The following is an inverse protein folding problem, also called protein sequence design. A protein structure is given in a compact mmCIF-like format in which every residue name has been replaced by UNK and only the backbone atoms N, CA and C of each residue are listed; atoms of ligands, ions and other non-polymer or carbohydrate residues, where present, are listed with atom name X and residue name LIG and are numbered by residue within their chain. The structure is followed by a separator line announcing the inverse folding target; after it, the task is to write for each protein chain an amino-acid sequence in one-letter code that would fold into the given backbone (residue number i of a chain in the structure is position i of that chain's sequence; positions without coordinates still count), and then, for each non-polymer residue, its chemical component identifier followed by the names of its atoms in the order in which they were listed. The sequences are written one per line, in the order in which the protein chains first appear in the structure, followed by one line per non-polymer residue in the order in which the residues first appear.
data_IF_131708249856
#
_entry.id   IF_131708249856
#
_cell.length_a   1.000
_cell.length_b   1.000
_cell.length_c   1.000
_cell.angle_alpha   90.00
_cell.angle_beta   90.00
_cell.angle_gamma   90.00
#
_symmetry.space_group_name_H-M   'P 1'
#
loop_
_entity.id
_entity.type
_entity.pdbx_description
1 polymer ?
#
# COMPACT_ATOMS: atom_id res chain seq x y z
N UNK A 1 8.83 -27.52 -34.39
CA UNK A 1 7.84 -26.54 -34.70
C UNK A 1 7.97 -25.07 -33.83
N UNK A 2 8.02 -24.02 -33.98
CA UNK A 2 8.12 -23.23 -32.69
C UNK A 2 7.26 -23.44 -31.73
N UNK A 3 7.41 -22.78 -30.62
CA UNK A 3 6.59 -22.94 -29.95
C UNK A 3 5.43 -21.55 -29.44
N UNK A 4 4.66 -21.42 -29.62
CA UNK A 4 3.54 -20.60 -29.48
C UNK A 4 3.99 -19.43 -28.46
N UNK A 5 4.18 -18.34 -28.63
CA UNK A 5 4.01 -17.04 -27.46
C UNK A 5 3.37 -16.70 -26.86
N UNK A 6 3.09 -16.83 -24.90
CA UNK A 6 1.90 -15.81 -25.12
C UNK A 6 2.39 -14.15 -24.31
N UNK A 7 2.03 -13.16 -24.61
CA UNK A 7 2.37 -11.86 -23.88
C UNK A 7 1.24 -12.07 -22.57
N UNK A 8 2.70 -11.94 -21.58
CA UNK A 8 2.03 -11.27 -19.91
C UNK A 8 2.32 -9.53 -20.18
N UNK A 9 1.45 -8.70 -20.10
CA UNK A 9 1.57 -7.04 -20.44
C UNK A 9 1.30 -6.79 -18.83
N UNK A 10 1.84 -6.34 -17.96
CA UNK A 10 1.42 -5.87 -16.82
C UNK A 10 2.83 -4.13 -16.39
N UNK A 11 2.33 -3.81 -15.44
CA UNK A 11 2.74 -2.57 -14.86
C UNK A 11 4.61 -2.98 -13.80
N UNK A 12 5.57 -2.37 -14.15
CA UNK A 12 6.71 -2.60 -13.88
C UNK A 12 6.56 -3.30 -12.12
N UNK A 13 5.55 -1.95 -11.45
CA UNK A 13 5.20 -2.19 -9.98
C UNK A 13 4.87 -3.94 -9.45
N UNK A 14 4.15 -4.48 -10.80
CA UNK A 14 3.36 -5.85 -10.65
C UNK A 14 4.40 -6.98 -10.81
N UNK A 15 6.00 -6.68 -11.45
CA UNK A 15 7.21 -7.50 -11.79
C UNK A 15 7.37 -8.65 -11.05
N UNK A 16 7.21 -8.78 -9.69
CA UNK A 16 7.34 -9.59 -9.35
C UNK A 16 5.90 -10.93 -9.01
N UNK A 17 4.95 -10.20 -8.87
CA UNK A 17 3.54 -11.10 -9.01
C UNK A 17 4.01 -12.21 -10.32
N UNK A 18 3.99 -11.08 -11.18
CA UNK A 18 3.84 -11.26 -12.73
C UNK A 18 5.01 -12.46 -13.27
N UNK A 19 6.02 -12.34 -13.05
CA UNK A 19 7.44 -13.59 -12.59
C UNK A 19 6.54 -14.61 -12.00
N UNK A 20 6.35 -14.58 -10.62
CA UNK A 20 5.76 -15.93 -10.04
C UNK A 20 4.40 -16.48 -10.88
N UNK A 21 3.42 -15.72 -11.53
CA UNK A 21 2.38 -16.10 -12.41
C UNK A 21 3.31 -17.04 -13.10
N UNK A 22 4.25 -16.15 -14.30
CA UNK A 22 4.90 -16.53 -15.13
C UNK A 22 5.81 -18.25 -15.06
N UNK A 23 6.19 -18.39 -13.50
CA UNK A 23 6.91 -19.77 -13.08
C UNK A 23 5.88 -20.63 -12.90
N UNK A 24 4.45 -20.01 -12.50
CA UNK A 24 3.58 -21.48 -12.72
C UNK A 24 3.21 -21.75 -13.62
N UNK A 25 2.76 -20.60 -14.82
CA UNK A 25 2.39 -21.14 -15.96
C UNK A 25 3.33 -22.14 -16.55
N UNK A 26 4.78 -21.50 -16.90
CA UNK A 26 5.53 -22.57 -17.54
C UNK A 26 5.70 -23.82 -17.04
N UNK A 27 5.59 -23.78 -15.77
CA UNK A 27 5.58 -25.28 -14.90
C UNK A 27 3.85 -25.58 -15.30
N UNK A 28 3.26 -25.81 -15.18
CA UNK A 28 2.18 -26.38 -14.96
C UNK A 28 1.51 -26.51 -16.97
N UNK A 29 2.35 -26.06 -17.57
CA UNK A 29 2.45 -25.95 -19.14
C UNK A 29 3.38 -26.94 -19.79
N UNK A 30 4.31 -27.56 -18.48
CA UNK A 30 5.20 -28.07 -18.59
C UNK A 30 6.53 -27.36 -19.92
N UNK A 31 6.85 -26.28 -19.79
CA UNK A 31 7.42 -25.44 -20.73
C UNK A 31 7.12 -25.64 -22.31
N UNK A 32 6.20 -25.74 -22.80
CA UNK A 32 5.49 -26.24 -24.37
C UNK A 32 5.14 -24.78 -24.88
N UNK A 33 4.68 -24.14 -23.83
CA UNK A 33 4.82 -22.77 -24.83
C UNK A 33 5.80 -21.87 -24.23
N UNK A 34 5.86 -20.65 -24.93
CA UNK A 34 6.86 -19.61 -24.59
C UNK A 34 6.43 -18.30 -23.99
N UNK A 35 6.89 -17.87 -22.59
CA UNK A 35 5.87 -16.63 -22.29
C UNK A 35 6.56 -15.36 -22.06
N UNK A 36 6.52 -14.31 -22.66
CA UNK A 36 6.94 -13.23 -22.57
C UNK A 36 6.40 -12.27 -22.00
N UNK A 37 7.04 -11.59 -20.87
CA UNK A 37 6.69 -10.32 -20.21
C UNK A 37 7.36 -9.23 -20.40
N UNK A 38 6.20 -7.59 -20.51
CA UNK A 38 6.93 -6.62 -20.47
C UNK A 38 6.53 -5.55 -19.35
N UNK A 39 7.40 -5.20 -18.45
CA UNK A 39 7.51 -4.39 -17.31
C UNK A 39 7.56 -2.90 -17.74
N UNK A 40 6.30 -2.07 -17.98
CA UNK A 40 6.35 -0.25 -17.96
C UNK A 40 7.21 0.34 -18.30
N UNK A 41 8.23 -0.02 -19.31
CA UNK A 41 9.25 1.24 -20.05
C UNK A 41 10.16 1.90 -19.08
N UNK A 42 10.21 1.44 -17.53
CA UNK A 42 11.12 1.60 -16.76
C UNK A 42 12.62 0.95 -16.72
N UNK A 43 12.88 0.07 -17.59
CA UNK A 43 13.92 -0.97 -17.57
C UNK A 43 14.62 -0.73 -18.16
N UNK A 44 14.35 0.52 -19.08
CA UNK A 44 15.33 0.94 -20.46
C UNK A 44 16.23 1.91 -20.65
N UNK A 45 17.48 1.39 -21.14
CA UNK A 45 18.69 2.69 -20.94
C UNK A 45 18.57 3.12 -22.20
N UNK A 46 18.84 4.95 -21.99
CA UNK A 46 18.68 5.50 -23.03
C UNK A 46 19.53 5.44 -24.95
N UNK A 47 18.45 5.60 -24.92
CA UNK A 47 19.22 5.36 -27.14
C UNK A 47 19.01 3.76 -27.51
N UNK A 48 18.27 2.90 -27.06
CA UNK A 48 18.10 2.14 -27.64
C UNK A 48 16.64 1.90 -27.98
N UNK A 49 16.27 1.00 -29.72
CA UNK A 49 15.13 1.23 -30.10
C UNK A 49 14.61 0.53 -29.30
N UNK A 50 14.06 0.62 -28.39
CA UNK A 50 13.23 -0.14 -27.93
C UNK A 50 11.50 -0.82 -28.37
N UNK A 51 10.85 0.32 -28.87
CA UNK A 51 9.73 -0.50 -29.82
C UNK A 51 10.09 -1.85 -30.63
N UNK A 52 11.55 -1.83 -31.05
CA UNK A 52 11.73 -3.15 -32.25
C UNK A 52 11.43 -4.42 -30.99
N UNK A 53 11.85 -4.71 -30.32
CA UNK A 53 11.91 -5.38 -29.14
C UNK A 53 10.78 -6.08 -28.59
N UNK A 54 9.71 -5.02 -28.08
CA UNK A 54 8.61 -5.41 -27.79
C UNK A 54 7.68 -5.12 -29.30
N UNK A 55 7.66 -4.68 -29.98
CA UNK A 55 7.22 -4.90 -31.69
C UNK A 55 7.51 -6.23 -31.90
N UNK A 56 8.59 -6.66 -32.03
CA UNK A 56 9.07 -7.80 -32.34
C UNK A 56 8.41 -9.44 -31.44
N UNK A 57 8.27 -8.82 -30.28
CA UNK A 57 7.85 -9.62 -29.13
C UNK A 57 6.57 -10.06 -29.11
N UNK A 58 5.44 -8.79 -29.23
CA UNK A 58 4.02 -8.47 -29.18
C UNK A 58 3.53 -9.37 -30.93
N UNK A 59 4.20 -9.17 -32.40
CA UNK A 59 4.60 -9.31 -33.51
C UNK A 59 4.32 -10.74 -33.13
N UNK A 60 5.40 -11.58 -32.83
CA UNK A 60 5.68 -13.15 -32.75
C UNK A 60 4.55 -13.51 -31.49
N UNK A 61 3.47 -12.70 -30.46
CA UNK A 61 2.97 -13.93 -29.78
C UNK A 61 1.58 -14.20 -30.30
N UNK A 62 1.07 -15.32 -30.27
CA UNK A 62 -0.46 -15.57 -30.06
C UNK A 62 -1.39 -15.03 -29.58
N UNK A 63 -1.08 -14.80 -28.64
CA UNK A 63 -2.26 -13.78 -27.41
C UNK A 63 -1.46 -13.29 -26.52
N UNK A 64 -2.59 -12.17 -25.84
CA UNK A 64 -1.73 -11.32 -24.91
C UNK A 64 -2.70 -11.58 -23.65
N UNK A 65 -2.23 -11.71 -22.59
CA UNK A 65 -2.86 -11.28 -21.19
C UNK A 65 -2.72 -9.94 -20.83
N UNK A 66 -3.05 -9.06 -20.64
CA UNK A 66 -3.16 -7.75 -19.89
C UNK A 66 -3.81 -7.76 -18.44
N UNK A 67 -2.46 -7.79 -17.74
CA UNK A 67 -3.27 -7.86 -16.08
C UNK A 67 -3.05 -6.44 -15.31
N UNK A 68 -4.46 -6.14 -14.93
CA UNK A 68 -4.77 -5.14 -14.49
C UNK A 68 -4.74 -5.33 -13.05
N UNK A 69 -4.08 -4.30 -12.67
CA UNK A 69 -4.31 -4.39 -10.74
C UNK A 69 -4.39 -3.00 -10.30
N UNK A 70 -4.47 -2.50 -9.01
CA UNK A 70 -4.43 -1.48 -8.52
C UNK A 70 -3.88 -0.25 -8.72
N UNK A 71 -2.29 -1.41 -8.80
CA UNK A 71 -0.99 -0.65 -9.65
C UNK A 71 -0.98 0.18 -10.72
N UNK A 72 -1.67 -0.34 -11.54
CA UNK A 72 -1.98 -0.72 -13.25
C UNK A 72 -3.03 0.08 -14.18
N UNK A 73 -3.86 0.16 -13.41
CA UNK A 73 -5.47 -0.11 -14.01
C UNK A 73 -5.74 2.02 -14.58
N UNK A 74 -4.40 2.74 -14.37
CA UNK A 74 -4.28 4.02 -14.48
C UNK A 74 -2.85 4.03 -15.87
N UNK A 75 -2.44 2.91 -15.96
CA UNK A 75 -1.20 2.86 -16.57
C UNK A 75 -1.22 3.05 -18.36
N UNK A 76 -0.88 4.24 -18.67
CA UNK A 76 -1.02 4.67 -20.23
C UNK A 76 -0.23 3.35 -20.48
N UNK A 77 0.88 3.04 -20.85
CA UNK A 77 1.81 1.97 -20.98
C UNK A 77 0.94 0.78 -21.42
N UNK A 78 0.00 -0.15 -20.44
CA UNK A 78 -0.26 -0.95 -20.52
C UNK A 78 -1.72 -1.13 -21.71
N UNK A 79 -2.13 0.63 -21.91
CA UNK A 79 -2.92 0.63 -22.59
C UNK A 79 -2.79 0.42 -24.32
N UNK A 80 -1.54 1.01 -24.24
CA UNK A 80 -0.54 1.24 -25.28
C UNK A 80 -0.71 -0.04 -26.30
N UNK A 81 0.03 -0.71 -25.61
CA UNK A 81 0.39 -2.47 -25.65
C UNK A 81 -0.65 -2.95 -25.98
N UNK A 82 -1.93 -2.93 -25.22
CA UNK A 82 -3.62 -3.48 -25.42
C UNK A 82 -3.76 -3.17 -26.60
N UNK A 83 -3.71 -1.90 -27.09
CA UNK A 83 -3.83 -1.45 -28.60
C UNK A 83 -2.96 -1.73 -29.88
N UNK A 84 -2.28 -2.08 -29.45
CA UNK A 84 -1.09 -2.08 -30.07
C UNK A 84 -1.38 -3.37 -30.87
N UNK A 85 -1.54 -4.50 -29.97
CA UNK A 85 -1.77 -5.98 -29.84
C UNK A 85 -3.04 -6.17 -30.99
N UNK A 86 -3.94 -5.33 -30.33
CA UNK A 86 -5.58 -5.75 -31.26
C UNK A 86 -5.11 -4.73 -32.24
N UNK A 87 -4.68 -4.16 -32.89
CA UNK A 87 -4.23 -3.51 -33.97
C UNK A 87 -3.61 -4.76 -35.03
N UNK A 88 -3.12 -5.22 -34.49
CA UNK A 88 -2.36 -6.77 -35.20
C UNK A 88 -2.85 -8.04 -35.67
N UNK A 89 -4.24 -7.60 -34.61
CA UNK A 89 -5.10 -9.35 -34.98
C UNK A 89 -4.62 -9.99 -33.76
N UNK A 90 -3.96 -9.51 -32.73
CA UNK A 90 -3.84 -10.89 -31.99
C UNK A 90 -4.98 -10.67 -30.49
N UNK A 91 -5.22 -11.89 -30.28
CA UNK A 91 -6.06 -12.10 -29.11
C UNK A 91 -5.53 -10.93 -27.85
N UNK A 92 -6.52 -10.00 -27.23
CA UNK A 92 -6.18 -9.44 -25.91
C UNK A 92 -7.26 -9.74 -24.84
N UNK A 93 -6.43 -10.09 -23.76
CA UNK A 93 -7.54 -10.78 -22.97
C UNK A 93 -7.68 -9.48 -21.52
N UNK A 94 -8.16 -8.45 -21.13
CA UNK A 94 -7.85 -8.48 -19.97
C UNK A 94 -7.90 -9.18 -18.74
N UNK A 95 -6.91 -9.10 -17.74
CA UNK A 95 -7.10 -9.74 -16.72
C UNK A 95 -7.08 -9.22 -15.36
N UNK A 96 -8.25 -8.99 -14.58
CA UNK A 96 -8.36 -8.39 -13.34
C UNK A 96 -7.22 -8.83 -12.35
N UNK A 97 -6.74 -8.68 -11.24
CA UNK A 97 -5.37 -9.24 -10.41
C UNK A 97 -5.71 -8.52 -8.97
N UNK A 98 -5.48 -9.09 -7.53
CA UNK A 98 -5.35 -8.37 -6.65
C UNK A 98 -6.77 -7.37 -6.46
N UNK A 99 -7.86 -7.86 -6.31
CA UNK A 99 -8.92 -7.20 -6.25
C UNK A 99 -9.45 -6.15 -7.22
N UNK A 100 -9.14 -6.02 -8.42
CA UNK A 100 -9.68 -4.73 -9.30
C UNK A 100 -10.69 -5.74 -10.10
N UNK A 101 -12.06 -4.84 -10.09
CA UNK A 101 -12.98 -5.24 -11.19
C UNK A 101 -12.76 -4.49 -12.39
N UNK A 102 -12.43 -5.51 -13.38
CA UNK A 102 -11.86 -5.02 -14.24
C UNK A 102 -13.53 -4.10 -15.26
N UNK A 103 -14.89 -4.26 -14.90
CA UNK A 103 -15.87 -3.28 -14.91
C UNK A 103 -15.77 -2.04 -14.61
N UNK A 104 -15.00 -1.07 -14.23
CA UNK A 104 -15.01 0.05 -13.36
C UNK A 104 -13.92 0.78 -14.38
N UNK A 105 -13.09 -0.39 -15.34
CA UNK A 105 -12.41 0.66 -16.51
C UNK A 105 -13.20 1.44 -17.88
N UNK A 106 -12.14 2.02 -17.92
CA UNK A 106 -12.55 3.11 -19.15
C UNK A 106 -12.35 2.42 -19.89
N UNK A 107 -12.96 2.75 -21.22
CA UNK A 107 -12.22 2.38 -22.33
C UNK A 107 -11.11 2.79 -23.18
N UNK A 108 -10.02 1.98 -24.22
CA UNK A 108 -10.89 0.98 -24.82
C UNK A 108 -10.99 -0.19 -24.27
N UNK A 109 -9.80 -0.61 -23.57
CA UNK A 109 -9.61 -2.23 -22.63
C UNK A 109 -10.71 -2.60 -22.03
N UNK A 110 -11.73 -1.83 -21.79
CA UNK A 110 -13.46 -2.74 -21.18
C UNK A 110 -14.12 -2.69 -22.46
N UNK A 111 -13.60 -2.38 -23.45
CA UNK A 111 -14.40 -3.34 -25.18
C UNK A 111 -14.38 -4.47 -25.18
N UNK A 112 -12.53 -4.90 -24.72
CA UNK A 112 -12.54 -6.33 -24.75
C UNK A 112 -12.91 -7.28 -23.55
N UNK A 113 -13.14 -8.46 -23.92
CA UNK A 113 -14.38 -9.28 -23.04
C UNK A 113 -12.70 -10.25 -22.22
N UNK A 114 -12.23 -9.77 -20.88
CA UNK A 114 -11.86 -10.40 -20.02
C UNK A 114 -12.39 -10.86 -18.57
N UNK A 115 -11.69 -11.59 -17.73
CA UNK A 115 -12.52 -11.70 -16.80
C UNK A 115 -11.44 -11.55 -15.16
N UNK A 116 -12.22 -10.67 -13.72
CA UNK A 116 -11.58 -10.93 -12.55
C UNK A 116 -11.24 -12.26 -11.74
N UNK A 117 -10.04 -12.00 -11.53
CA UNK A 117 -8.98 -13.14 -10.91
C UNK A 117 -9.53 -13.26 -9.27
N UNK A 118 -10.59 -13.50 -8.73
CA UNK A 118 -11.09 -13.49 -7.05
C UNK A 118 -11.22 -14.97 -6.57
N UNK A 119 -10.44 -16.23 -7.33
CA UNK A 119 -10.56 -17.11 -6.72
C UNK A 119 -9.52 -17.92 -7.38
N UNK A 120 -9.34 -18.94 -7.05
CA UNK A 120 -8.06 -19.91 -7.66
C UNK A 120 -8.80 -20.54 -8.74
N UNK A 121 -10.14 -20.83 -9.17
CA UNK A 121 -10.56 -21.10 -10.47
C UNK A 121 -10.55 -19.82 -11.44
N UNK A 122 -10.48 -18.38 -11.38
CA UNK A 122 -10.18 -17.09 -11.94
C UNK A 122 -8.39 -17.94 -12.51
N UNK A 123 -7.59 -18.49 -11.91
CA UNK A 123 -6.35 -18.33 -12.00
C UNK A 123 -6.11 -19.25 -13.59
N UNK A 124 -7.32 -20.89 -13.40
CA UNK A 124 -7.62 -22.12 -13.93
C UNK A 124 -8.39 -21.67 -15.65
N UNK A 125 -8.80 -20.27 -15.40
CA UNK A 125 -8.82 -19.59 -16.93
C UNK A 125 -8.23 -19.17 -17.93
N UNK A 126 -6.77 -19.21 -17.34
CA UNK A 126 -5.85 -18.73 -18.23
C UNK A 126 -5.13 -19.96 -18.79
N UNK A 127 -5.27 -21.52 -17.67
CA UNK A 127 -4.99 -22.32 -18.89
C UNK A 127 -5.90 -23.14 -19.43
N UNK A 128 -7.11 -23.04 -19.49
CA UNK A 128 -8.80 -22.70 -20.06
C UNK A 128 -8.47 -22.40 -21.27
N UNK A 129 -8.09 -20.44 -21.63
CA UNK A 129 -7.86 -20.15 -22.36
C UNK A 129 -6.62 -20.65 -23.77
N UNK A 130 -5.56 -21.29 -22.31
CA UNK A 130 -4.64 -21.26 -23.10
C UNK A 130 -4.51 -22.71 -23.99
N UNK A 131 -5.48 -23.46 -23.30
CA UNK A 131 -5.67 -25.16 -24.06
C UNK A 131 -6.33 -24.93 -24.96
N UNK A 132 -7.42 -24.02 -25.09
CA UNK A 132 -8.70 -23.51 -26.23
C UNK A 132 -7.63 -22.87 -27.23
N UNK A 133 -6.76 -21.77 -27.00
CA UNK A 133 -6.27 -21.10 -27.69
C UNK A 133 -4.92 -22.22 -28.87
N UNK A 134 -4.72 -22.84 -28.38
CA UNK A 134 -3.27 -23.79 -29.04
C UNK A 134 -3.19 -25.60 -28.97
N UNK A 135 -5.19 -25.74 -28.83
CA UNK A 135 -5.44 -27.07 -28.58
C UNK A 135 -4.84 -28.04 -28.03
N UNK A 136 -4.44 -27.39 -26.57
CA UNK A 136 -3.50 -28.05 -25.55
C UNK A 136 -4.28 -28.70 -24.68
N UNK A 137 -4.28 -29.64 -23.58
CA UNK A 137 -5.20 -30.07 -22.66
C UNK A 137 -4.26 -30.57 -21.43
N UNK A 138 -3.51 -28.96 -21.16
CA UNK A 138 -2.86 -29.07 -19.63
C UNK A 138 -3.92 -29.06 -18.27
N UNK A 139 -3.53 -29.93 -17.75
CA UNK A 139 -4.47 -30.20 -16.18
C UNK A 139 -4.89 -28.33 -15.66
N UNK A 140 -6.27 -28.03 -15.03
CA UNK A 140 -6.55 -26.89 -14.55
C UNK A 140 -6.42 -27.29 -13.44
N UNK A 141 -4.82 -26.96 -12.81
CA UNK A 141 -4.27 -27.07 -11.59
C UNK A 141 -3.81 -25.95 -10.76
N UNK A 142 -4.39 -25.28 -10.94
CA UNK A 142 -4.15 -24.33 -9.73
C UNK A 142 -4.96 -24.17 -8.65
N UNK A 143 -4.19 -24.04 -7.58
CA UNK A 143 -5.14 -24.17 -6.32
C UNK A 143 -5.03 -23.27 -5.38
N UNK A 144 -5.79 -22.77 -4.39
CA UNK A 144 -6.01 -22.03 -3.23
C UNK A 144 -4.47 -21.08 -2.73
N UNK A 145 -3.33 -21.85 -2.81
CA UNK A 145 -2.01 -22.36 -2.15
C UNK A 145 -1.14 -21.25 -3.49
N UNK A 146 -1.78 -21.41 -4.80
CA UNK A 146 -0.79 -20.65 -5.50
C UNK A 146 -1.42 -19.40 -5.61
N UNK A 147 -2.86 -18.71 -5.28
CA UNK A 147 -3.06 -17.91 -5.21
C UNK A 147 -2.68 -17.02 -3.88
N UNK A 148 -2.83 -17.83 -3.03
CA UNK A 148 -2.26 -17.19 -1.96
C UNK A 148 -0.77 -16.96 -1.77
N UNK A 149 -0.06 -17.72 -2.80
CA UNK A 149 1.53 -17.28 -3.10
C UNK A 149 1.36 -15.94 -3.88
N UNK A 150 0.91 -16.07 -4.97
CA UNK A 150 0.41 -14.29 -5.33
C UNK A 150 0.22 -13.34 -4.64
N UNK A 151 -0.92 -13.53 -4.00
CA UNK A 151 -1.15 -12.95 -3.06
C UNK A 151 -0.05 -12.27 -2.35
N UNK A 152 0.51 -13.19 -1.88
CA UNK A 152 1.43 -12.99 -0.75
C UNK A 152 3.20 -12.47 -1.38
N UNK A 153 3.27 -12.59 -2.87
CA UNK A 153 4.22 -11.43 -3.15
C UNK A 153 3.77 -10.18 -3.56
N UNK A 154 2.58 -10.12 -3.38
CA UNK A 154 1.62 -8.64 -3.65
C UNK A 154 2.26 -8.05 -2.38
N UNK A 155 2.23 -8.78 -1.15
CA UNK A 155 2.10 -8.30 0.00
C UNK A 155 3.99 -8.26 0.17
N UNK A 156 4.13 -9.11 -0.45
CA UNK A 156 5.99 -8.74 -0.27
C UNK A 156 6.05 -7.88 -0.90
N UNK A 157 5.42 -7.55 -2.13
CA UNK A 157 5.77 -5.83 -2.88
C UNK A 157 5.67 -4.63 -1.61
N UNK A 158 4.62 -5.00 -0.97
CA UNK A 158 4.05 -3.99 0.33
C UNK A 158 5.28 -4.19 0.84
N UNK A 159 5.97 -5.66 1.19
CA UNK A 159 7.05 -5.90 2.72
C UNK A 159 8.33 -5.58 1.88
N UNK A 160 8.86 -5.12 0.60
CA UNK A 160 9.89 -5.13 -0.19
C UNK A 160 10.24 -3.91 -0.20
N UNK A 161 8.56 -2.85 0.21
CA UNK A 161 9.13 -1.38 0.88
C UNK A 161 9.61 -1.63 2.58
N UNK A 162 10.16 -2.77 2.85
CA UNK A 162 10.54 -3.04 4.01
C UNK A 162 11.07 -1.60 4.37
N UNK A 163 12.94 -1.71 3.92
CA UNK A 163 12.93 -0.10 4.23
C UNK A 163 12.42 0.77 5.29
N UNK A 164 11.10 1.08 4.01
CA UNK A 164 9.96 2.58 4.88
C UNK A 164 9.64 1.86 6.15
N UNK A 165 8.96 0.67 6.06
CA UNK A 165 8.16 0.55 7.42
C UNK A 165 9.08 0.03 8.46
N UNK A 166 10.45 -0.82 8.18
CA UNK A 166 11.74 -0.63 9.14
C UNK A 166 12.16 0.20 9.48
N UNK A 167 11.79 1.57 9.20
CA UNK A 167 12.20 3.26 9.72
C UNK A 167 10.97 3.29 10.57
N UNK A 168 10.04 3.07 11.36
CA UNK A 168 9.12 3.20 11.80
C UNK A 168 9.00 2.38 13.09
N UNK A 169 8.70 2.54 14.44
CA UNK A 169 8.92 1.93 15.46
C UNK A 169 7.39 1.52 16.12
N UNK A 170 6.88 2.86 15.75
CA UNK A 170 5.01 2.55 15.77
C UNK A 170 4.42 3.89 15.70
N UNK A 171 3.19 3.59 15.12
CA UNK A 171 2.29 5.04 15.28
C UNK A 171 2.03 5.24 16.82
N UNK A 172 2.09 6.81 17.42
CA UNK A 172 1.47 7.21 18.14
C UNK A 172 0.15 7.78 18.41
N UNK A 173 -0.85 7.76 18.75
CA UNK A 173 -2.01 8.23 19.00
C UNK A 173 -2.65 8.76 20.36
N UNK A 174 -2.96 9.92 20.61
CA UNK A 174 -3.23 10.30 21.62
C UNK A 174 -5.08 10.75 21.93
N UNK A 175 -5.51 10.11 22.44
CA UNK A 175 -7.46 10.66 22.25
C UNK A 175 -7.15 10.95 23.56
N UNK A 176 -7.82 12.32 23.75
CA UNK A 176 -8.16 12.88 25.17
C UNK A 176 -9.49 13.43 24.86
N UNK A 177 -10.03 14.37 25.47
CA UNK A 177 -11.05 15.60 25.61
C UNK A 177 -10.33 16.46 24.70
N UNK A 178 -11.31 16.70 24.06
CA UNK A 178 -10.66 18.14 22.52
C UNK A 178 -11.62 19.17 23.10
N UNK A 179 -11.06 20.61 23.35
CA UNK A 179 -11.41 21.69 23.02
C UNK A 179 -11.56 22.28 21.96
N UNK A 180 -13.01 22.75 21.56
CA UNK A 180 -13.10 23.29 20.17
C UNK A 180 -14.09 24.40 20.62
N UNK A 181 -13.98 25.84 19.98
CA UNK A 181 -14.73 26.80 20.17
C UNK A 181 -15.29 27.20 21.30
N UNK A 182 -14.59 27.11 22.48
CA UNK A 182 -14.74 27.17 24.27
C UNK A 182 -16.08 26.14 24.27
N UNK A 183 -15.81 24.97 24.09
CA UNK A 183 -17.00 23.89 24.06
C UNK A 183 -15.62 22.76 23.87
N UNK A 184 -15.73 22.05 25.45
CA UNK A 184 -14.94 21.14 25.64
C UNK A 184 -15.86 19.58 25.23
N UNK A 185 -15.05 19.06 24.37
CA UNK A 185 -15.99 17.54 23.97
C UNK A 185 -15.44 16.85 24.80
N UNK A 186 -15.81 15.98 26.17
CA UNK A 186 -15.14 14.70 26.87
C UNK A 186 -14.99 13.48 25.91
N UNK A 187 -14.84 12.79 26.47
CA UNK A 187 -14.27 11.27 26.35
C UNK A 187 -15.69 10.62 26.82
N UNK A 188 -16.30 9.94 26.22
CA UNK A 188 -17.17 9.54 27.13
C UNK A 188 -17.21 8.39 28.58
N UNK A 189 -17.13 8.59 29.55
CA UNK A 189 -16.65 7.79 30.64
C UNK A 189 -17.06 6.09 30.49
N UNK A 190 -17.93 5.52 29.82
CA UNK A 190 -17.99 4.69 29.10
C UNK A 190 -17.27 4.19 27.34
N UNK A 191 -16.46 5.27 27.64
CA UNK A 191 -15.73 5.00 26.07
C UNK A 191 -14.43 3.59 25.94
N UNK A 192 -14.24 3.00 26.97
CA UNK A 192 -13.22 2.19 27.32
C UNK A 192 -13.90 0.93 26.78
N UNK A 193 -15.50 0.56 27.59
CA UNK A 193 -16.00 -0.69 27.60
C UNK A 193 -16.78 -0.14 26.16
N UNK A 194 -17.03 0.39 25.23
CA UNK A 194 -17.20 0.42 24.02
C UNK A 194 -15.70 0.26 23.15
N UNK A 195 -15.10 0.89 23.53
CA UNK A 195 -13.22 -0.23 22.58
C UNK A 195 -13.63 -1.54 22.89
N UNK A 196 -13.79 -2.03 23.97
CA UNK A 196 -13.94 -3.42 24.36
C UNK A 196 -14.71 -4.32 23.83
N UNK A 197 -15.89 -3.69 23.87
CA UNK A 197 -17.16 -4.15 23.20
C UNK A 197 -16.94 -3.96 21.51
N UNK A 198 -16.24 -3.12 20.61
CA UNK A 198 -16.06 -2.62 19.76
C UNK A 198 -15.20 -3.90 19.33
N UNK A 199 -13.69 -4.44 19.47
CA UNK A 199 -13.14 -5.39 19.22
C UNK A 199 -13.89 -6.70 20.05
N UNK A 200 -14.09 -7.23 21.11
CA UNK A 200 -14.90 -8.16 20.83
C UNK A 200 -16.05 -9.07 20.16
N UNK A 201 -16.41 -8.20 19.11
CA UNK A 201 -17.64 -7.91 18.52
C UNK A 201 -17.08 -8.77 16.91
N UNK A 202 -15.92 -8.19 16.73
CA UNK A 202 -15.45 -8.28 15.35
C UNK A 202 -14.75 -9.26 15.50
N UNK A 203 -14.67 -10.72 16.43
CA UNK A 203 -13.93 -12.07 16.29
C UNK A 203 -12.14 -11.82 16.71
N UNK A 204 -11.84 -10.24 17.15
CA UNK A 204 -10.42 -10.30 17.37
C UNK A 204 -10.19 -10.75 18.33
N UNK A 205 -9.46 -11.41 18.97
CA UNK A 205 -9.08 -12.35 19.95
C UNK A 205 -8.03 -11.05 20.83
N UNK A 206 -8.17 -10.30 21.25
CA UNK A 206 -7.75 -9.30 22.26
C UNK A 206 -7.32 -9.92 23.27
N UNK A 207 -6.05 -9.39 24.02
CA UNK A 207 -5.45 -9.45 25.63
C UNK A 207 -6.57 -8.36 26.57
N UNK A 208 -7.23 -8.48 27.04
CA UNK A 208 -7.72 -7.25 27.62
C UNK A 208 -7.39 -7.53 29.02
N UNK A 209 -7.02 -6.20 30.08
CA UNK A 209 -6.83 -6.03 31.32
C UNK A 209 -8.27 -4.28 31.50
N UNK A 210 -7.51 -4.43 32.74
CA UNK A 210 -7.95 -3.28 33.88
C UNK A 210 -8.18 -1.77 33.25
N UNK A 211 -7.21 -1.39 32.43
CA UNK A 211 -6.55 -0.22 31.89
C UNK A 211 -6.68 -0.39 30.55
N UNK A 212 -6.62 -1.53 29.90
CA UNK A 212 -5.72 -1.57 28.52
C UNK A 212 -6.08 -2.67 27.28
N UNK A 213 -5.72 -3.10 26.42
CA UNK A 213 -5.95 -3.98 25.48
C UNK A 213 -5.08 -3.94 24.78
N UNK A 214 -4.82 -5.51 24.55
CA UNK A 214 -3.15 -5.55 23.14
C UNK A 214 -4.16 -6.22 22.29
N UNK A 215 -4.12 -5.82 20.93
CA UNK A 215 -4.58 -7.41 19.83
C UNK A 215 -3.72 -7.19 18.60
N UNK A 216 -2.86 -8.33 17.88
CA UNK A 216 -2.53 -7.82 16.80
C UNK A 216 -1.66 -6.81 16.17
N UNK A 217 -0.65 -6.49 17.22
CA UNK A 217 -0.12 -5.17 17.20
C UNK A 217 -0.38 -3.94 17.17
N UNK A 218 -1.75 -4.09 17.77
CA UNK A 218 -2.18 -2.81 18.36
C UNK A 218 -2.08 -2.51 19.72
N UNK A 219 -2.01 -1.74 20.36
CA UNK A 219 -2.17 -1.38 21.92
C UNK A 219 -3.20 -0.55 22.18
N UNK A 220 -3.86 -0.27 23.09
CA UNK A 220 -4.29 0.92 23.89
C UNK A 220 -4.66 0.95 25.68
N UNK A 221 -4.57 2.07 25.97
CA UNK A 221 -4.09 2.00 27.31
C UNK A 221 -4.98 3.37 27.85
N UNK A 222 -5.65 3.17 28.90
CA UNK A 222 -6.29 4.04 29.55
C UNK A 222 -5.25 4.83 30.10
N UNK A 223 -5.00 6.09 30.52
CA UNK A 223 -3.93 6.80 31.18
C UNK A 223 -5.06 7.88 32.28
N UNK A 224 -4.92 7.64 33.35
CA UNK A 224 -5.49 8.61 34.08
C UNK A 224 -4.88 9.60 34.84
N UNK A 225 -5.00 10.75 34.48
CA UNK A 225 -3.92 11.66 35.08
C UNK A 225 -4.43 12.27 36.65
N UNK A 226 -5.35 12.08 36.55
CA UNK A 226 -6.40 13.15 37.94
C UNK A 226 -7.85 12.63 37.69
N UNK A 227 -8.58 12.65 38.81
CA UNK A 227 -10.16 12.22 39.16
C UNK A 227 -10.87 12.85 38.18
N UNK A 228 -11.50 12.46 37.07
CA UNK A 228 -12.32 12.63 35.86
C UNK A 228 -11.74 13.44 34.59
N UNK A 229 -10.12 13.42 34.91
CA UNK A 229 -9.60 13.85 33.86
C UNK A 229 -8.32 12.58 33.03
N UNK A 230 -8.78 11.90 31.85
CA UNK A 230 -8.11 10.69 31.16
C UNK A 230 -8.11 10.88 29.67
N UNK A 231 -7.05 9.90 28.94
CA UNK A 231 -7.26 9.90 27.59
C UNK A 231 -6.71 8.22 27.45
N UNK A 232 -6.95 7.79 25.96
CA UNK A 232 -6.27 6.73 25.95
C UNK A 232 -4.59 7.35 24.94
N UNK A 233 -4.01 6.44 25.22
CA UNK A 233 -2.54 6.00 24.12
C UNK A 233 -2.89 4.84 23.67
N UNK A 234 -2.95 5.04 21.85
CA UNK A 234 -2.75 4.09 21.33
C UNK A 234 -1.57 4.16 20.40
N UNK A 235 -0.98 2.62 20.26
CA UNK A 235 0.10 1.95 19.54
C UNK A 235 -0.24 1.50 18.67
N UNK A 236 0.32 1.42 17.29
CA UNK A 236 0.02 0.96 16.35
C UNK A 236 1.48 0.16 15.63
N UNK A 237 1.59 -1.20 15.77
CA UNK A 237 2.61 -1.71 14.65
C UNK A 237 3.01 -1.47 13.56
N UNK A 238 3.81 -1.11 12.76
CA UNK A 238 3.85 -0.65 11.10
C UNK A 238 3.55 -1.38 10.22
N UNK A 239 3.50 -3.25 11.03
CA UNK A 239 2.81 -4.30 10.01
C UNK A 239 1.71 -4.07 9.65
N UNK A 240 0.50 -3.77 10.44
CA UNK A 240 -0.72 -3.90 10.33
C UNK A 240 -1.29 -2.21 10.94
N UNK A 241 -0.66 -1.48 10.23
CA UNK A 241 -1.14 -0.11 10.99
C UNK A 241 -2.74 0.46 9.91
N UNK A 242 -2.99 -0.26 8.45
CA UNK A 242 -3.55 -0.02 7.63
C UNK A 242 -5.15 -0.45 8.10
N UNK A 243 -5.16 -1.96 8.25
CA UNK A 243 -6.15 -2.59 9.07
C UNK A 243 -6.59 -1.50 10.39
N UNK A 244 -5.63 -1.27 11.05
CA UNK A 244 -5.95 -0.66 12.42
C UNK A 244 -6.38 0.58 12.75
N UNK A 245 -6.09 1.74 11.30
CA UNK A 245 -6.56 3.23 11.37
C UNK A 245 -7.78 2.42 10.95
N UNK A 246 -8.87 1.97 9.81
CA UNK A 246 -9.85 1.57 9.62
C UNK A 246 -10.49 1.63 10.60
N UNK A 247 -10.21 0.77 11.41
CA UNK A 247 -10.58 0.59 13.02
C UNK A 247 -11.08 1.91 14.23
N UNK A 248 -9.99 2.60 13.99
CA UNK A 248 -9.63 3.72 14.28
C UNK A 248 -10.57 4.91 14.21
N UNK A 249 -10.66 4.87 12.90
CA UNK A 249 -11.95 5.55 12.37
C UNK A 249 -13.18 5.43 12.94
N UNK A 250 -13.51 4.46 12.97
CA UNK A 250 -15.02 3.65 13.52
C UNK A 250 -14.95 3.98 15.23
N UNK A 251 -13.57 3.72 15.61
CA UNK A 251 -13.83 3.92 17.41
C UNK A 251 -14.01 5.29 17.37
N UNK A 252 -13.13 6.67 16.52
CA UNK A 252 -13.47 7.93 17.29
C UNK A 252 -15.27 8.42 17.03
N UNK A 253 -15.51 8.10 15.99
CA UNK A 253 -16.59 8.47 15.93
C UNK A 253 -17.83 7.65 17.02
N UNK A 254 -16.96 6.81 17.57
CA UNK A 254 -18.16 5.75 19.27
C UNK A 254 -17.98 6.75 20.03
N UNK A 255 -16.66 7.07 20.33
CA UNK A 255 -16.26 7.17 21.90
C UNK A 255 -16.18 9.02 22.36
N UNK A 256 -16.56 10.06 21.19
CA UNK A 256 -16.58 10.98 20.78
C UNK A 256 -18.40 11.60 20.84
N UNK A 257 -18.75 12.33 21.56
CA UNK A 257 -20.41 12.73 21.34
C UNK A 257 -20.41 13.95 20.23
N UNK A 258 -19.54 14.41 19.63
CA UNK A 258 -18.84 15.12 18.11
C UNK A 258 -18.10 14.19 17.01
N UNK A 259 -18.29 14.77 15.56
CA UNK A 259 -17.91 14.21 15.13
C UNK A 259 -16.62 15.44 14.87
N UNK A 260 -15.42 14.81 15.12
CA UNK A 260 -14.16 15.47 15.33
C UNK A 260 -13.65 15.40 14.04
N UNK A 261 -13.28 16.16 13.29
CA UNK A 261 -12.92 16.12 11.74
C UNK A 261 -11.50 15.80 11.82
N UNK A 262 -10.86 16.06 12.66
CA UNK A 262 -8.80 16.35 12.56
C UNK A 262 -8.02 16.05 13.99
N UNK A 263 -7.74 15.11 13.65
CA UNK A 263 -6.27 14.53 14.41
C UNK A 263 -5.09 14.63 14.31
N UNK A 264 -4.05 13.84 14.70
CA UNK A 264 -2.71 13.48 14.39
C UNK A 264 -2.27 12.50 15.42
N UNK A 265 -1.33 11.78 14.74
CA UNK A 265 -0.61 10.49 15.12
C UNK A 265 1.33 11.12 14.97
N UNK A 266 2.00 10.53 15.79
CA UNK A 266 2.98 10.69 15.81
C UNK A 266 3.81 9.40 15.00
N UNK A 267 4.53 9.82 14.36
CA UNK A 267 5.61 8.53 13.49
C UNK A 267 6.94 8.33 14.74
N UNK A 268 6.63 7.26 15.42
CA UNK A 268 8.27 7.22 16.18
C UNK A 268 8.69 6.13 15.11
N UNK A 269 9.86 6.55 14.75
CA UNK A 269 11.00 6.04 14.47
C UNK A 269 12.44 5.34 14.95
N UNK A 270 12.83 3.96 14.24
CA UNK A 270 13.41 3.09 14.86
C UNK A 270 14.91 3.84 15.37
N UNK A 271 15.69 3.36 16.05
CA UNK A 271 17.01 4.06 17.35
C UNK A 271 17.58 4.07 15.98
N UNK A 272 17.71 3.61 14.63
CA UNK A 272 18.97 4.10 13.98
C UNK A 272 18.81 5.31 13.11
N UNK A 273 17.33 5.94 13.56
CA UNK A 273 17.15 6.87 12.19
C UNK A 273 16.65 8.11 13.37
N UNK A 274 17.35 9.15 12.77
CA UNK A 274 17.00 10.42 13.52
C UNK A 274 16.12 11.42 12.19
N UNK A 275 15.68 12.82 12.53
CA UNK A 275 15.15 13.40 11.79
C UNK A 275 15.76 15.03 11.94
N UNK A 276 15.89 15.46 10.77
CA UNK A 276 16.23 16.87 10.84
C UNK A 276 15.07 18.11 11.95
N UNK A 277 15.28 18.10 12.16
CA UNK A 277 14.69 19.49 12.70
C UNK A 277 14.60 21.27 12.68
N UNK A 278 15.36 21.53 11.81
CA UNK A 278 15.68 22.57 11.50
C UNK A 278 14.62 23.24 10.13
N UNK A 279 13.70 23.83 10.61
CA UNK A 279 12.26 23.90 9.49
C UNK A 279 13.30 24.94 8.14
N UNK A 280 14.12 25.54 8.23
CA UNK A 280 14.32 26.10 6.70
C UNK A 280 15.53 24.97 5.96
N UNK A 281 15.87 23.98 6.49
CA UNK A 281 16.74 22.82 6.40
C UNK A 281 15.79 22.08 5.09
N UNK A 282 14.49 21.49 6.44
CA UNK A 282 13.68 20.97 5.99
C UNK A 282 13.33 21.09 4.86
N UNK A 283 12.50 22.22 4.77
CA UNK A 283 11.81 22.89 3.35
C UNK A 283 13.31 22.99 1.70
N UNK A 284 14.30 23.02 2.10
CA UNK A 284 15.34 23.32 1.27
C UNK A 284 15.11 21.56 0.78
N UNK A 285 15.30 20.39 1.52
CA UNK A 285 14.79 19.27 0.86
C UNK A 285 14.02 19.23 0.37
N UNK A 286 12.62 19.51 0.63
CA UNK A 286 11.43 18.63 0.53
C UNK A 286 11.23 19.86 -0.96
N UNK A 287 11.99 21.17 -1.22
CA UNK A 287 11.67 21.98 -2.46
C UNK A 287 11.53 20.91 -3.69
N UNK A 288 12.88 20.04 -3.95
CA UNK A 288 12.98 19.02 -5.22
C UNK A 288 11.20 18.50 -5.34
N UNK A 289 10.99 17.78 -4.67
CA UNK A 289 9.71 16.86 -4.50
C UNK A 289 8.44 17.67 -4.55
N UNK A 290 8.47 19.18 -4.46
CA UNK A 290 6.94 19.64 -5.06
C UNK A 290 6.18 20.09 -3.21
N UNK A 291 6.76 19.92 -2.47
CA UNK A 291 6.22 20.10 -1.34
C UNK A 291 6.21 21.16 -0.86
N UNK A 292 5.39 21.79 0.23
CA UNK A 292 4.86 23.35 0.43
C UNK A 292 4.62 23.39 1.72
N UNK A 293 5.14 24.61 1.98
CA UNK A 293 4.07 24.95 3.74
C UNK A 293 2.64 25.19 3.43
N UNK A 294 1.90 24.62 4.65
CA UNK A 294 0.79 24.76 5.30
C UNK A 294 0.46 25.82 5.78
N UNK A 295 -0.70 26.27 5.39
CA UNK A 295 -1.60 27.58 6.52
C UNK A 295 -1.33 27.49 7.78
N UNK A 296 -0.53 26.94 8.15
CA UNK A 296 0.08 26.88 9.53
C UNK A 296 1.58 26.72 9.90
N UNK A 297 2.05 27.37 10.98
CA UNK A 297 3.60 27.90 11.17
C UNK A 297 3.98 26.18 10.94
N UNK A 298 5.17 26.18 10.48
CA UNK A 298 5.89 25.12 10.59
C UNK A 298 5.34 23.89 9.78
N UNK A 299 4.38 24.07 9.10
CA UNK A 299 3.40 22.97 8.88
C UNK A 299 3.89 22.69 7.44
N UNK A 300 3.82 21.06 6.84
CA UNK A 300 3.72 20.89 5.21
C UNK A 300 2.98 20.15 4.61
N UNK A 301 2.13 20.39 3.54
CA UNK A 301 1.23 19.46 2.60
C UNK A 301 1.70 17.80 2.06
N UNK A 302 1.11 17.36 2.20
CA UNK A 302 1.53 16.04 1.46
C UNK A 302 0.24 15.42 0.84
N UNK A 303 -0.10 15.55 0.30
CA UNK A 303 -1.37 14.82 -1.11
C UNK A 303 -2.50 15.10 0.68
N UNK A 304 -3.10 14.16 1.27
CA UNK A 304 -4.45 14.47 2.21
C UNK A 304 -4.19 14.22 3.36
N UNK A 305 -2.27 14.90 3.44
CA UNK A 305 -1.76 15.14 4.98
C UNK A 305 -1.46 16.20 4.91
N UNK A 306 -0.96 16.69 6.37
CA UNK A 306 -0.18 18.06 6.72
C UNK A 306 0.50 17.02 8.06
N UNK A 307 2.15 17.65 7.56
CA UNK A 307 3.41 17.42 8.38
C UNK A 307 4.28 17.95 8.88
N UNK A 308 4.61 18.16 10.11
CA UNK A 308 5.58 18.69 11.18
C UNK A 308 6.81 18.16 11.63
N UNK A 309 7.94 18.04 12.14
CA UNK A 309 8.73 18.05 12.54
C UNK A 309 9.06 18.67 14.61
N UNK A 310 9.02 17.63 15.28
CA UNK A 310 8.96 18.64 16.29
C UNK A 310 10.21 18.48 17.09
N UNK A 311 11.13 19.63 17.42
CA UNK A 311 11.90 19.27 18.41
C UNK A 311 11.54 19.39 19.84
N UNK A 312 12.12 18.63 20.58
CA UNK A 312 11.65 18.85 21.81
C UNK A 312 12.12 19.86 22.57
N UNK A 313 11.87 21.34 23.05
CA UNK A 313 12.51 22.19 23.34
C UNK A 313 13.48 22.25 25.18
N UNK A 314 13.17 21.45 25.23
CA UNK A 314 13.87 21.05 26.74
C UNK A 314 13.86 19.32 27.21
N UNK A 315 14.78 18.63 26.88
CA UNK A 315 15.17 17.48 27.54
C UNK A 315 15.65 16.48 26.45
N UNK A 316 16.04 15.49 26.25
CA UNK A 316 17.02 14.18 26.07
C UNK A 316 16.15 13.39 25.25
N UNK A 317 15.12 14.10 24.59
CA UNK A 317 13.55 13.81 23.65
C UNK A 317 14.15 13.72 22.38
N UNK A 318 13.81 12.53 21.67
CA UNK A 318 14.08 12.69 20.10
C UNK A 318 13.32 13.43 19.24
N UNK A 319 13.29 13.72 18.37
CA UNK A 319 12.66 14.88 17.50
C UNK A 319 11.23 13.96 16.93
N UNK A 320 9.93 14.47 17.19
CA UNK A 320 9.14 13.54 16.31
C UNK A 320 8.20 14.29 14.98
N UNK A 321 8.26 13.03 14.01
CA UNK A 321 7.52 13.41 13.06
C UNK A 321 6.16 13.17 13.77
N UNK A 322 5.05 14.38 13.34
CA UNK A 322 3.73 14.68 13.74
C UNK A 322 2.75 14.84 12.03
N UNK A 323 2.03 13.82 12.63
CA UNK A 323 1.11 13.76 10.90
C UNK A 323 -0.26 14.32 11.20
N UNK A 324 -0.84 15.66 10.55
CA UNK A 324 -1.62 15.42 10.68
C UNK A 324 -3.25 15.21 10.04
N UNK A 325 -4.35 14.71 10.12
CA UNK A 325 -5.02 13.85 8.79
C UNK A 325 -6.52 14.35 9.28
N UNK A 326 -7.68 14.18 8.24
CA UNK A 326 -8.99 14.71 8.41
C UNK A 326 -9.73 13.18 9.11
N UNK A 327 -10.42 13.28 9.68
CA UNK A 327 -11.26 11.07 9.90
C UNK A 327 -11.68 10.86 8.80
N UNK A 328 -11.57 11.72 8.01
CA UNK A 328 -12.77 11.24 6.81
C UNK A 328 -11.48 10.23 5.85
N UNK A 329 -10.66 10.67 6.37
CA UNK A 329 -9.21 10.14 5.13
C UNK A 329 -8.63 9.14 5.93
N UNK A 330 -9.16 8.46 7.19
CA UNK A 330 -8.58 7.18 7.75
C UNK A 330 -8.43 5.63 6.82
N UNK A 331 -7.61 4.69 7.07
CA UNK A 331 -7.99 3.90 5.66
C UNK A 331 -7.12 4.13 4.58
N UNK A 332 -7.13 5.37 4.16
CA UNK A 332 -6.81 6.01 2.98
C UNK A 332 -5.14 7.07 2.57
N UNK A 333 -4.98 6.88 4.21
CA UNK A 333 -3.60 8.23 4.13
C UNK A 333 -2.46 7.35 3.70
N UNK A 334 -1.54 8.41 3.41
CA UNK A 334 -0.15 8.30 2.69
C UNK A 334 1.05 8.36 3.32
N UNK A 335 1.11 7.41 4.25
CA UNK A 335 2.12 7.17 5.33
C UNK A 335 3.40 6.57 4.75
N UNK A 336 3.11 5.24 3.84
CA UNK A 336 4.77 5.10 3.37
C UNK A 336 5.49 5.70 2.14
N UNK A 337 4.38 6.72 1.19
CA UNK A 337 4.72 7.65 0.18
C UNK A 337 5.57 8.77 1.13
N UNK A 338 5.24 9.34 1.85
CA UNK A 338 5.87 10.89 2.92
C UNK A 338 6.63 9.88 3.54
N UNK A 339 6.95 9.00 4.30
CA UNK A 339 8.29 8.22 4.94
C UNK A 339 9.39 8.24 3.61
N UNK A 340 8.74 7.49 2.88
CA UNK A 340 9.85 7.21 1.54
C UNK A 340 10.68 8.29 1.05
N UNK A 341 9.58 9.53 0.66
CA UNK A 341 9.97 10.51 0.25
C UNK A 341 11.02 11.93 1.41
N UNK A 342 10.24 11.70 2.53
CA UNK A 342 11.36 11.99 4.01
C UNK A 342 12.48 11.52 3.89
N UNK A 343 12.97 9.98 3.41
CA UNK A 343 14.40 9.00 3.20
C UNK A 343 15.13 9.90 2.39
N UNK A 344 14.56 9.82 0.81
CA UNK A 344 14.93 10.50 -0.12
C UNK A 344 15.50 11.65 -0.36
N UNK A 345 14.42 12.43 0.39
CA UNK A 345 15.17 14.47 0.87
C UNK A 345 16.12 14.07 1.95
N UNK A 346 16.39 13.20 2.39
CA UNK A 346 17.78 13.04 3.77
C UNK A 346 16.96 13.87 4.64
N UNK A 347 15.51 14.08 5.06
CA UNK A 347 14.76 14.68 6.45
C UNK A 347 14.98 13.64 7.32
N UNK A 348 14.55 12.25 6.96
CA UNK A 348 14.91 11.19 7.80
C UNK A 348 16.33 10.80 7.15
N UNK A 349 17.46 10.38 8.05
CA UNK A 349 18.45 9.77 8.24
C UNK A 349 18.83 8.64 8.93
N UNK A 350 19.07 7.70 8.16
CA UNK A 350 19.91 6.45 8.86
C UNK A 350 21.28 6.90 9.58
N UNK A 351 21.76 6.44 10.79
CA UNK A 351 22.69 6.41 11.57
C UNK A 351 23.73 5.55 10.57
N UNK A 352 24.64 6.05 10.62
CA UNK A 352 26.34 5.22 9.97
C UNK A 352 26.43 4.24 11.24
N UNK A 353 26.65 2.42 11.07
CA UNK A 353 27.09 1.41 12.06
C UNK A 353 28.62 2.42 12.86
N UNK A 354 28.04 2.83 14.32
CA UNK A 354 29.75 3.37 14.69
C UNK A 354 30.34 1.76 14.58
N UNK A 355 31.14 1.45 14.06
CA UNK A 355 32.14 0.66 13.75
C UNK A 355 33.20 1.22 14.86
N UNK A 356 33.48 0.48 15.90
CA UNK A 356 34.00 0.89 16.92
C UNK A 356 35.71 0.17 16.76
N UNK A 357 36.59 0.84 16.17
CA UNK A 357 37.89 0.30 15.78
C UNK A 357 38.44 -0.14 16.39
#
# INVERSE_FOLDING_TARGET
MKKPTIFLSHSAKDKLVINQLKNMLMTKTSQTVDIFCSSDGQSIPFGKNWIHTVEEALTNSSIMFVFVTPNSIHSNWIYFEAGYSYSKAIEVIPVGLLGVDLSTIQPPLSLLQGFNVASFEGLNNLLKIINTKFSYSYPLSFHSTDLLLLESQADKLIRDNSAVIDTIDYLHLRLSSVESNETKHSLDESAFDKIKDYFSNDGDVGNFYNQGMESHGLSISKVISMPNKFWFEIKIDPFLYKVHLKHLKSLINKIYDVPLNTFYFIIKLNKNYNLLTETFKISSRLHPFGITFSDKKNVFKFENLEFTILSSGRGNSAAELRIMYNVADLGNIYIEPLISMLLNSGVIVEEAPVFEI
#
